data_IF_804681140095
#
_entry.id   IF_804681140095
#
_cell.length_a   1.000
_cell.length_b   1.000
_cell.length_c   1.000
_cell.angle_alpha   90.00
_cell.angle_beta   90.00
_cell.angle_gamma   90.00
#
_symmetry.space_group_name_H-M   'P 1'
#
loop_
_entity.id
_entity.type
_entity.pdbx_description
1 polymer ?
#
# COMPACT_ATOMS: atom_id res chain seq x y z
N UNK A 1 20.19 -21.47 -14.52
CA UNK A 1 19.47 -22.50 -14.73
C UNK A 1 18.34 -22.31 -14.00
N UNK A 2 16.79 -22.48 -15.36
CA UNK A 2 15.64 -21.83 -14.70
C UNK A 2 15.01 -22.99 -14.14
N UNK A 3 14.18 -22.75 -13.70
CA UNK A 3 12.91 -23.58 -12.88
C UNK A 3 11.93 -24.15 -14.05
N UNK A 4 12.05 -25.39 -13.96
CA UNK A 4 10.88 -26.59 -14.51
C UNK A 4 9.45 -25.87 -15.05
N UNK A 5 9.23 -25.85 -15.70
CA UNK A 5 7.90 -25.66 -15.93
C UNK A 5 6.80 -25.81 -14.72
N UNK A 6 7.06 -26.62 -14.25
CA UNK A 6 5.58 -27.56 -13.08
C UNK A 6 6.09 -26.50 -11.66
N UNK A 7 7.33 -26.60 -11.48
CA UNK A 7 7.85 -25.38 -10.16
C UNK A 7 7.81 -24.35 -10.81
N UNK A 8 7.18 -23.88 -11.36
CA UNK A 8 7.56 -22.49 -12.24
C UNK A 8 5.96 -21.92 -11.16
N UNK A 9 5.17 -23.03 -12.13
CA UNK A 9 3.67 -22.39 -12.36
C UNK A 9 2.99 -22.88 -10.38
N UNK A 10 3.44 -23.62 -10.08
CA UNK A 10 3.43 -23.66 -8.41
C UNK A 10 3.55 -22.27 -7.49
N UNK A 11 4.75 -22.37 -8.14
CA UNK A 11 5.42 -20.92 -7.74
C UNK A 11 4.73 -19.68 -8.02
N UNK A 12 4.42 -19.54 -8.78
CA UNK A 12 3.06 -18.73 -9.71
C UNK A 12 2.27 -18.83 -9.08
N UNK A 13 1.28 -19.78 -9.06
CA UNK A 13 0.06 -19.49 -7.95
C UNK A 13 0.15 -19.46 -6.50
N UNK A 14 0.97 -20.28 -6.04
CA UNK A 14 1.56 -19.58 -4.61
C UNK A 14 1.65 -18.32 -4.38
N UNK A 15 2.73 -17.52 -5.21
CA UNK A 15 2.86 -16.31 -5.14
C UNK A 15 1.71 -15.14 -5.61
N UNK A 16 0.72 -15.53 -6.45
CA UNK A 16 -0.54 -14.50 -6.53
C UNK A 16 -1.35 -14.70 -5.21
N UNK A 17 -1.47 -16.00 -4.17
CA UNK A 17 -2.71 -16.26 -3.24
C UNK A 17 -2.52 -15.02 -2.35
N UNK A 18 -1.45 -14.64 -1.81
CA UNK A 18 -1.18 -13.45 -0.92
C UNK A 18 -0.89 -11.92 -1.07
N UNK A 19 -1.14 -11.78 -2.73
CA UNK A 19 -0.66 -10.17 -3.12
C UNK A 19 -2.33 -9.67 -3.59
N UNK A 20 -2.94 -10.68 -3.08
CA UNK A 20 -4.58 -9.98 -3.28
C UNK A 20 -4.66 -9.50 -2.24
N UNK A 21 -5.10 -8.01 -1.81
CA UNK A 21 -5.84 -7.58 -0.83
C UNK A 21 -7.23 -8.00 -0.65
N UNK A 22 -8.00 -8.40 0.78
CA UNK A 22 -9.15 -8.74 1.17
C UNK A 22 -9.98 -7.50 0.51
N UNK A 23 -11.16 -7.97 -0.22
CA UNK A 23 -12.38 -6.75 -0.03
C UNK A 23 -12.60 -5.87 0.94
N UNK A 24 -12.30 -6.58 1.80
CA UNK A 24 -12.87 -6.03 3.04
C UNK A 24 -11.68 -5.08 3.87
N UNK A 25 -10.47 -4.74 2.92
CA UNK A 25 -8.74 -4.58 3.50
C UNK A 25 -9.17 -3.24 4.12
N UNK A 26 -8.80 -2.89 5.62
CA UNK A 26 -8.83 -1.77 6.38
C UNK A 26 -7.09 -0.98 5.79
N UNK A 27 -7.59 0.20 5.36
CA UNK A 27 -5.95 0.70 5.36
C UNK A 27 -5.73 1.79 6.33
N UNK A 28 -4.50 2.04 6.58
CA UNK A 28 -4.23 3.08 7.33
C UNK A 28 -4.63 4.16 7.52
N UNK A 29 -5.10 4.56 9.04
CA UNK A 29 -6.05 6.09 8.90
C UNK A 29 -7.07 6.32 7.91
N UNK A 30 -7.69 4.86 7.36
CA UNK A 30 -9.00 4.74 6.87
C UNK A 30 -10.24 5.09 7.69
N UNK A 31 -10.43 4.25 8.71
CA UNK A 31 -11.41 3.83 9.64
C UNK A 31 -11.03 4.48 11.37
N UNK A 32 -11.54 5.12 12.49
CA UNK A 32 -11.35 5.34 13.84
C UNK A 32 -12.22 4.51 13.99
N UNK A 33 -11.88 3.40 15.15
CA UNK A 33 -12.26 2.60 15.69
C UNK A 33 -13.73 3.39 17.33
N UNK A 34 -14.66 3.12 16.77
CA UNK A 34 -15.92 3.78 17.54
C UNK A 34 -15.65 4.11 18.60
N UNK A 35 -15.09 3.06 19.74
CA UNK A 35 -14.41 3.63 20.91
C UNK A 35 -13.74 4.63 21.19
N UNK A 36 -13.08 4.94 20.00
CA UNK A 36 -12.00 6.08 20.04
C UNK A 36 -12.37 7.05 19.28
N UNK A 37 -13.21 7.18 18.88
CA UNK A 37 -13.96 8.59 18.30
C UNK A 37 -15.11 8.73 19.71
N UNK A 38 -15.44 8.38 20.70
CA UNK A 38 -15.69 9.16 21.72
C UNK A 38 -14.95 10.13 22.08
N UNK A 39 -13.86 9.83 22.89
CA UNK A 39 -12.44 10.30 22.84
C UNK A 39 -12.22 11.67 22.14
N UNK A 40 -12.26 13.36 22.22
CA UNK A 40 -11.86 13.96 21.51
C UNK A 40 -10.49 14.24 21.28
N UNK A 41 -9.79 13.93 22.35
CA UNK A 41 -8.27 13.85 22.13
C UNK A 41 -7.54 12.58 21.33
N UNK A 42 -8.00 11.43 21.43
CA UNK A 42 -8.08 10.38 20.33
C UNK A 42 -8.35 10.94 19.01
N UNK A 43 -9.76 11.18 19.12
CA UNK A 43 -10.10 12.16 17.71
C UNK A 43 -9.45 12.55 16.99
N UNK A 44 -9.08 14.43 17.39
CA UNK A 44 -8.01 14.97 17.56
C UNK A 44 -6.65 14.62 16.63
N UNK A 45 -6.01 13.83 17.45
CA UNK A 45 -4.90 12.90 17.68
C UNK A 45 -5.01 12.30 16.11
N UNK A 46 -5.86 11.19 15.85
CA UNK A 46 -6.10 10.68 14.67
C UNK A 46 -6.68 11.59 13.56
N UNK A 47 -6.92 12.23 13.53
CA UNK A 47 -7.21 13.28 12.16
C UNK A 47 -5.74 14.24 12.22
N UNK A 48 -5.15 14.48 12.88
CA UNK A 48 -3.88 15.16 12.43
C UNK A 48 -2.93 13.74 11.97
N UNK A 49 -3.18 12.48 12.56
CA UNK A 49 -2.32 11.14 11.45
C UNK A 49 -2.61 11.48 10.29
N UNK A 50 -4.19 11.14 9.68
CA UNK A 50 -4.97 10.72 9.19
C UNK A 50 -4.22 11.98 7.58
N UNK A 51 -4.09 13.71 8.08
CA UNK A 51 -3.63 14.40 7.80
C UNK A 51 -2.59 14.11 7.32
N UNK A 52 -1.23 14.14 7.96
CA UNK A 52 0.06 13.58 7.26
C UNK A 52 0.15 12.67 6.60
N UNK A 53 -0.60 10.95 6.49
CA UNK A 53 -0.65 10.15 6.03
C UNK A 53 -1.31 10.77 3.86
N UNK A 54 -2.30 11.51 4.09
CA UNK A 54 -2.52 11.77 3.00
C UNK A 54 -1.17 12.65 2.48
N UNK A 55 -0.39 13.77 3.20
CA UNK A 55 0.88 14.19 2.85
C UNK A 55 1.62 13.66 2.57
N UNK A 56 1.93 12.46 3.02
CA UNK A 56 3.00 11.25 2.48
C UNK A 56 2.77 10.72 0.96
N UNK A 57 1.52 10.19 0.81
CA UNK A 57 1.07 10.05 -0.60
C UNK A 57 1.19 11.39 -1.75
N UNK A 58 1.09 12.69 -1.57
CA UNK A 58 1.83 13.93 -2.07
C UNK A 58 3.27 13.54 -2.58
N UNK A 59 4.10 13.50 -1.72
CA UNK A 59 5.48 13.55 -1.67
C UNK A 59 5.88 12.26 -1.96
N UNK A 60 5.29 10.99 -1.92
CA UNK A 60 5.51 9.51 -2.99
C UNK A 60 5.35 10.10 -4.59
N UNK A 61 3.71 10.54 -5.23
CA UNK A 61 3.74 11.17 -6.08
C UNK A 61 4.53 12.36 -7.00
N UNK A 62 5.53 13.13 -5.93
CA UNK A 62 6.67 14.35 -6.65
C UNK A 62 7.80 13.69 -6.60
N UNK A 63 7.63 12.26 -6.04
CA UNK A 63 9.39 12.00 -5.69
C UNK A 63 9.02 10.85 -7.68
N UNK A 64 8.19 9.58 -7.35
CA UNK A 64 7.88 9.25 -8.75
C UNK A 64 7.99 9.66 -10.06
N UNK A 65 7.74 11.25 -10.21
CA UNK A 65 7.60 12.37 -11.03
C UNK A 65 9.15 12.99 -11.77
N UNK A 66 9.92 12.65 -10.23
CA UNK A 66 11.17 13.63 -10.35
C UNK A 66 12.29 12.64 -11.27
N UNK A 67 12.68 12.99 -12.35
CA UNK A 67 13.70 12.30 -13.08
C UNK A 67 14.66 11.93 -12.50
N UNK A 68 15.37 13.16 -11.82
CA UNK A 68 16.34 12.89 -11.06
C UNK A 68 16.87 11.61 -10.16
N UNK A 69 15.12 11.10 -9.25
CA UNK A 69 15.66 10.19 -9.11
C UNK A 69 15.82 8.60 -9.60
N UNK A 70 16.52 8.72 -10.53
CA UNK A 70 16.88 7.49 -11.37
C UNK A 70 16.23 6.09 -10.84
N UNK A 71 16.32 5.65 -9.81
CA UNK A 71 15.38 4.47 -9.27
C UNK A 71 13.94 4.46 -9.27
N UNK A 72 13.32 5.39 -9.36
CA UNK A 72 11.71 5.31 -9.40
C UNK A 72 11.39 5.52 -10.77
N UNK A 73 11.99 6.22 -11.71
CA UNK A 73 11.92 6.71 -13.22
C UNK A 73 12.85 6.42 -14.36
N UNK A 74 12.25 5.98 -15.46
CA UNK A 74 12.96 5.16 -16.63
C UNK A 74 12.28 4.11 -17.10
N UNK A 75 12.56 3.23 -18.02
CA UNK A 75 12.02 2.48 -18.88
C UNK A 75 12.22 1.17 -18.61
N UNK A 76 10.92 0.42 -17.92
CA UNK A 76 11.24 -1.11 -17.47
C UNK A 76 10.96 -1.14 -15.85
N UNK A 77 11.11 0.18 -15.67
CA UNK A 77 10.68 0.87 -13.86
C UNK A 77 9.52 0.76 -13.72
N UNK A 78 8.89 0.17 -12.85
CA UNK A 78 7.13 0.20 -12.05
C UNK A 78 7.72 1.51 -11.11
N UNK A 79 6.82 2.73 -11.29
CA UNK A 79 6.83 4.01 -10.14
C UNK A 79 6.44 2.93 -8.56
N UNK A 80 7.19 3.21 -7.62
CA UNK A 80 7.45 2.93 -6.83
C UNK A 80 6.24 3.20 -5.64
N UNK A 81 5.03 2.66 -5.78
CA UNK A 81 3.65 2.90 -5.04
C UNK A 81 3.85 2.09 -4.04
N UNK A 82 4.17 1.32 -3.31
CA UNK A 82 4.17 0.13 -2.23
C UNK A 82 4.00 0.88 -0.59
N UNK A 83 4.52 1.72 -0.74
CA UNK A 83 4.22 2.64 0.31
C UNK A 83 3.12 3.90 0.29
N UNK A 84 2.05 3.70 -0.67
CA UNK A 84 1.12 4.64 -0.68
C UNK A 84 0.46 3.94 -0.05
N UNK A 85 -0.39 4.73 1.18
CA UNK A 85 -1.24 4.43 2.31
C UNK A 85 -2.31 3.90 1.66
N UNK A 86 -3.31 4.09 0.87
CA UNK A 86 -4.49 4.13 -0.04
C UNK A 86 -4.18 2.86 -1.16
N UNK A 87 -5.33 2.05 -1.45
CA UNK A 87 -5.57 1.23 -2.72
C UNK A 87 -7.01 0.74 -2.71
N UNK A 88 -7.04 0.90 -4.39
CA UNK A 88 -8.16 0.08 -4.66
C UNK A 88 -8.16 -1.39 -4.71
N UNK A 89 -9.20 -2.18 -4.62
CA UNK A 89 -9.23 -3.51 -4.63
C UNK A 89 -8.59 -3.90 -6.10
N UNK A 90 -7.82 -5.11 -5.97
CA UNK A 90 -7.30 -5.81 -7.19
C UNK A 90 -5.65 -5.96 -6.79
N UNK A 91 -4.63 -6.40 -7.56
CA UNK A 91 -3.50 -6.15 -7.91
C UNK A 91 -2.93 -5.32 -8.21
N UNK A 92 -2.98 -3.95 -7.70
CA UNK A 92 -2.70 -2.09 -7.61
C UNK A 92 -1.02 -2.53 -7.12
N UNK A 93 -0.90 -3.07 -6.04
CA UNK A 93 0.86 -3.34 -6.07
C UNK A 93 1.22 -1.74 -4.77
N UNK A 94 -0.03 -1.55 -4.40
CA UNK A 94 -0.29 -0.36 -3.49
C UNK A 94 -0.95 -0.17 -2.37
N UNK A 95 -1.29 0.39 -1.00
CA UNK A 95 -1.70 0.07 -0.13
C UNK A 95 -0.83 -0.17 1.07
N UNK A 96 -1.23 0.66 2.31
CA UNK A 96 -0.25 0.09 3.60
C UNK A 96 -1.82 -0.37 4.46
N UNK A 97 -1.65 -1.61 4.81
CA UNK A 97 -3.11 -2.32 5.64
C UNK A 97 -2.50 -2.08 6.75
N UNK A 98 -3.59 -1.52 7.71
CA UNK A 98 -3.64 -1.17 9.01
C UNK A 98 -2.82 -2.51 10.26
N UNK A 99 -3.08 -3.77 9.82
CA UNK A 99 -2.47 -5.01 10.17
C UNK A 99 -1.72 -6.05 9.58
N UNK A 100 -1.47 -6.75 9.77
CA UNK A 100 -0.58 -7.97 8.91
C UNK A 100 -1.94 -8.81 8.71
N UNK A 101 -2.81 -8.71 7.55
CA UNK A 101 -3.94 -9.86 7.50
C UNK A 101 -3.67 -10.91 6.68
N UNK A 102 -2.13 -11.12 6.08
CA UNK A 102 -1.74 -12.09 5.05
C UNK A 102 -0.99 -13.00 5.29
#
# INVERSE_FOLDING_TARGET
>A
MLPITTSSSIVYSSSRYPIHPSPDEEYIGEQIQPCWAEDKVIKSAFERFNGQIKMIEGIINARNADTELMNRTGAGLVPYEHLKPFSEAGVTGKGVPNSISI
#
